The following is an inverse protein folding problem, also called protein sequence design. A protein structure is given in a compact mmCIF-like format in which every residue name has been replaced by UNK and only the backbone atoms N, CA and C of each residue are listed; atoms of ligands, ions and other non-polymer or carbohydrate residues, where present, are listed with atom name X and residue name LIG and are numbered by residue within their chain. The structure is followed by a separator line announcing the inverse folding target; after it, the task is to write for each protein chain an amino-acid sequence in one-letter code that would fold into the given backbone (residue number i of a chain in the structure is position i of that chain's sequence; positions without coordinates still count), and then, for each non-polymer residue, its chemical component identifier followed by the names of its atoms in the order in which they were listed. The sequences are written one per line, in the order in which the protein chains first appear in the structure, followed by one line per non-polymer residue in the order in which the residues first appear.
data_IF_731049910022
#
_entry.id   IF_731049910022
#
_cell.length_a   1.000
_cell.length_b   1.000
_cell.length_c   1.000
_cell.angle_alpha   90.00
_cell.angle_beta   90.00
_cell.angle_gamma   90.00
#
_symmetry.space_group_name_H-M   'P 1'
#
loop_
_entity.id
_entity.type
_entity.pdbx_description
1 polymer ?
#
# COMPACT_ATOMS: atom_id res chain seq x y z
N UNK A 1 -4.77 -5.21 -17.22
CA UNK A 1 -4.15 -4.99 -16.55
C UNK A 1 -3.77 -3.95 -15.70
N UNK A 2 -3.91 -3.73 -14.18
CA UNK A 2 -3.99 -2.88 -13.60
C UNK A 2 -2.66 -2.74 -13.25
N UNK A 3 -1.95 -1.27 -12.98
CA UNK A 3 -0.45 -1.03 -12.73
C UNK A 3 -0.87 -0.87 -11.03
N UNK A 4 0.04 -1.57 -10.52
CA UNK A 4 -0.54 -1.43 -9.14
C UNK A 4 0.94 0.07 -8.75
N UNK A 5 0.78 0.57 -7.62
CA UNK A 5 1.77 1.46 -6.96
C UNK A 5 3.01 0.84 -6.57
N UNK A 6 3.70 -0.49 -6.27
CA UNK A 6 4.61 -1.16 -5.82
C UNK A 6 4.81 -1.65 -7.48
N UNK A 7 4.31 -1.82 -8.92
CA UNK A 7 4.93 -1.43 -10.21
C UNK A 7 5.39 -1.05 -10.69
N UNK A 8 5.06 0.58 -10.33
CA UNK A 8 5.26 2.24 -10.71
C UNK A 8 6.26 2.26 -10.23
N UNK A 9 6.83 1.90 -8.57
CA UNK A 9 8.11 1.74 -7.95
C UNK A 9 9.22 1.24 -8.26
N UNK A 10 8.82 -0.04 -8.49
CA UNK A 10 9.85 -0.91 -9.24
C UNK A 10 10.35 -0.35 -10.59
N UNK A 11 9.11 0.20 -11.56
CA UNK A 11 9.27 0.72 -13.14
C UNK A 11 10.45 1.93 -12.40
N UNK A 12 10.45 2.48 -11.52
CA UNK A 12 11.17 4.13 -11.62
C UNK A 12 12.61 3.20 -10.65
N UNK A 13 12.97 2.29 -9.93
CA UNK A 13 13.93 2.01 -9.80
C UNK A 13 15.05 1.24 -11.43
N UNK A 14 14.01 0.60 -11.83
CA UNK A 14 14.75 0.37 -13.17
C UNK A 14 13.39 -0.45 -14.27
N UNK A 15 13.14 0.11 -15.40
CA UNK A 15 12.04 -0.75 -16.37
C UNK A 15 12.15 -1.99 -16.55
N UNK A 16 13.64 -2.67 -17.17
CA UNK A 16 13.16 -4.19 -16.71
C UNK A 16 13.19 -5.09 -15.33
N UNK A 17 13.09 -4.46 -14.47
CA UNK A 17 12.73 -5.01 -13.27
C UNK A 17 11.19 -4.96 -13.21
N UNK A 18 10.63 -4.41 -13.58
CA UNK A 18 9.17 -4.17 -13.75
C UNK A 18 8.56 -5.26 -14.83
N UNK A 19 9.18 -5.37 -15.66
CA UNK A 19 9.25 -6.44 -16.97
C UNK A 19 9.11 -7.61 -16.63
N UNK A 20 10.43 -8.00 -15.56
CA UNK A 20 10.59 -9.50 -15.43
C UNK A 20 9.74 -9.98 -14.12
N UNK A 21 9.21 -8.52 -12.86
CA UNK A 21 8.08 -8.80 -12.03
C UNK A 21 6.68 -9.44 -12.91
N UNK A 22 6.77 -9.40 -14.19
CA UNK A 22 5.39 -9.25 -15.24
C UNK A 22 5.44 -10.16 -16.03
N UNK A 23 6.63 -10.48 -16.73
CA UNK A 23 7.07 -11.57 -17.36
C UNK A 23 7.76 -12.86 -17.36
N UNK A 24 8.51 -12.51 -16.59
CA UNK A 24 9.81 -13.50 -15.72
C UNK A 24 10.04 -13.83 -14.90
N UNK A 25 9.27 -13.59 -13.63
CA UNK A 25 10.01 -13.93 -12.17
C UNK A 25 11.36 -14.70 -12.06
N UNK A 26 11.22 -15.94 -12.63
CA UNK A 26 12.17 -16.71 -12.32
C UNK A 26 13.54 -15.88 -12.49
N UNK A 27 13.86 -14.82 -13.06
CA UNK A 27 15.20 -14.00 -13.06
C UNK A 27 15.17 -13.06 -12.26
N UNK A 28 14.15 -12.97 -11.19
CA UNK A 28 14.42 -12.02 -10.04
C UNK A 28 15.31 -12.76 -9.10
N UNK A 29 15.97 -12.16 -8.28
CA UNK A 29 16.86 -12.75 -7.38
C UNK A 29 16.19 -13.29 -6.10
N UNK A 30 16.79 -14.54 -5.13
CA UNK A 30 15.47 -14.28 -4.41
C UNK A 30 15.48 -13.49 -2.75
N UNK A 31 14.54 -12.78 -1.85
CA UNK A 31 14.80 -12.23 -1.45
C UNK A 31 15.90 -13.15 -0.07
N UNK A 32 17.00 -12.47 -0.13
CA UNK A 32 17.98 -12.90 1.02
C UNK A 32 16.94 -12.80 2.47
N UNK A 33 17.89 -13.28 3.37
CA UNK A 33 17.29 -13.11 4.56
C UNK A 33 17.94 -11.67 5.34
N UNK A 34 18.75 -10.74 4.93
CA UNK A 34 18.74 -9.43 5.00
C UNK A 34 17.80 -8.46 4.96
N UNK A 35 17.25 -8.66 3.45
CA UNK A 35 16.01 -8.24 3.20
C UNK A 35 14.88 -8.52 3.54
N UNK A 36 14.82 -10.09 4.09
CA UNK A 36 13.55 -10.53 4.53
C UNK A 36 13.85 -9.56 6.11
N UNK A 37 14.97 -10.36 7.18
CA UNK A 37 14.85 -9.45 8.45
C UNK A 37 14.20 -7.95 8.27
N UNK A 38 14.64 -7.17 7.09
CA UNK A 38 13.92 -5.23 7.29
C UNK A 38 12.74 -5.68 6.79
N UNK A 39 11.93 -6.65 6.07
CA UNK A 39 10.80 -7.05 5.79
C UNK A 39 9.94 -6.54 6.88
N UNK A 40 10.46 -7.86 7.96
CA UNK A 40 9.93 -8.77 8.93
C UNK A 40 9.80 -7.07 10.08
N UNK A 41 10.62 -6.35 10.15
CA UNK A 41 11.28 -5.22 10.99
C UNK A 41 10.34 -4.13 10.51
N UNK A 42 9.54 -3.88 9.31
CA UNK A 42 8.94 -3.36 9.05
C UNK A 42 7.30 -3.62 9.58
N UNK A 43 7.35 -4.54 9.15
CA UNK A 43 5.92 -5.46 9.59
C UNK A 43 5.83 -4.93 11.38
N UNK A 44 6.86 -5.17 12.11
CA UNK A 44 6.39 -5.36 13.33
C UNK A 44 6.31 -3.49 14.03
N UNK A 45 7.28 -3.07 12.86
CA UNK A 45 6.78 -1.34 13.03
C UNK A 45 5.36 -0.89 12.27
N UNK A 46 4.74 -1.57 11.84
CA UNK A 46 3.48 -1.11 11.18
C UNK A 46 2.61 -1.48 12.47
N UNK A 47 2.80 -2.61 12.96
CA UNK A 47 1.88 -3.02 14.12
C UNK A 47 1.49 -2.37 15.24
N UNK A 48 3.01 -1.35 15.62
CA UNK A 48 3.20 -0.54 16.34
C UNK A 48 2.71 0.86 16.41
N UNK A 49 2.34 1.49 14.80
CA UNK A 49 1.23 2.07 14.44
C UNK A 49 -0.03 2.09 14.40
N UNK A 50 -0.40 0.98 14.22
CA UNK A 50 -1.88 0.19 14.36
C UNK A 50 -2.43 0.48 15.59
N UNK A 51 -1.80 0.44 16.81
CA UNK A 51 -1.71 0.12 17.93
C UNK A 51 -2.57 1.94 18.46
N UNK A 52 -1.98 2.60 17.77
CA UNK A 52 -2.00 4.15 17.82
C UNK A 52 -3.61 4.57 17.41
N UNK A 53 -3.95 3.96 16.54
CA UNK A 53 -5.17 4.03 16.34
C UNK A 53 -6.50 3.51 16.54
N UNK A 54 -6.91 3.56 17.98
CA UNK A 54 -7.98 2.82 19.10
C UNK A 54 -8.96 2.83 17.77
N UNK A 55 -9.57 1.84 17.26
CA UNK A 55 -11.54 1.58 16.59
C UNK A 55 -10.82 1.70 15.07
N UNK A 56 -9.75 2.19 14.77
CA UNK A 56 -9.66 1.70 12.80
C UNK A 56 -9.64 0.55 12.49
N UNK A 57 -9.75 0.20 11.62
CA UNK A 57 -10.35 -1.40 10.55
C UNK A 57 -9.26 -1.57 9.79
N UNK A 58 -8.55 -2.41 9.97
CA UNK A 58 -7.42 -3.12 9.30
C UNK A 58 -7.49 -4.11 8.35
N UNK A 59 -7.62 -4.02 6.71
CA UNK A 59 -7.69 -4.64 6.34
C UNK A 59 -6.90 -5.87 5.58
N UNK A 60 -6.69 -6.72 4.97
CA UNK A 60 -5.81 -7.60 4.78
C UNK A 60 -6.30 -8.60 3.88
N UNK A 61 -5.56 -9.31 3.29
CA UNK A 61 -5.45 -10.73 2.25
C UNK A 61 -4.64 -11.76 2.54
N UNK A 62 -5.21 -13.11 2.51
CA UNK A 62 -4.17 -14.16 2.38
C UNK A 62 -4.33 -14.81 1.12
N UNK A 63 -5.25 -14.16 0.18
CA UNK A 63 -5.49 -15.35 -0.85
C UNK A 63 -5.84 -14.27 -2.09
N UNK A 64 -5.59 -14.90 -3.23
CA UNK A 64 -5.82 -14.14 -4.47
C UNK A 64 -7.31 -13.27 -4.58
N UNK A 65 -8.31 -14.14 -4.01
CA UNK A 65 -9.79 -14.14 -3.87
C UNK A 65 -10.13 -12.29 -3.02
N UNK A 66 -9.30 -12.97 -1.58
CA UNK A 66 -9.28 -11.88 -0.74
C UNK A 66 -9.15 -10.50 -1.62
N UNK A 67 -7.74 -10.61 -2.05
CA UNK A 67 -6.95 -9.42 -2.87
C UNK A 67 -7.98 -8.65 -4.21
N UNK A 68 -8.41 -9.73 -4.89
CA UNK A 68 -9.97 -9.02 -5.49
C UNK A 68 -11.00 -8.31 -4.97
N UNK A 69 -10.96 -8.88 -3.55
CA UNK A 69 -12.16 -8.28 -2.73
C UNK A 69 -11.82 -7.04 -2.05
N UNK A 70 -10.98 -6.73 -2.30
CA UNK A 70 -10.58 -5.56 -1.03
C UNK A 70 -10.80 -4.23 -1.89
N UNK A 71 -10.88 -3.99 -2.92
CA UNK A 71 -11.70 -2.48 -2.61
C UNK A 71 -13.34 -2.40 -2.95
N UNK A 72 -13.66 -3.68 -2.57
CA UNK A 72 -15.10 -3.68 -2.11
C UNK A 72 -15.07 -3.61 -0.47
N UNK A 73 -14.16 -4.35 0.20
CA UNK A 73 -14.18 -4.16 1.63
C UNK A 73 -13.74 -3.11 2.00
N UNK A 74 -12.75 -2.20 1.40
CA UNK A 74 -12.45 -1.06 1.41
C UNK A 74 -13.48 0.31 1.49
N UNK A 75 -14.14 0.09 0.28
CA UNK A 75 -15.41 0.58 0.46
C UNK A 75 -16.86 0.69 1.81
N UNK A 76 -17.31 -0.61 1.88
CA UNK A 76 -17.76 -0.92 2.50
C UNK A 76 -17.85 -0.57 4.20
N UNK A 77 -16.08 -0.41 4.49
CA UNK A 77 -15.44 -0.28 5.45
C UNK A 77 -16.00 1.36 5.59
N UNK A 78 -15.80 2.29 5.09
CA UNK A 78 -15.82 3.69 4.90
C UNK A 78 -17.17 3.61 4.51
N UNK A 79 -18.24 2.88 4.07
CA UNK A 79 -19.69 3.06 4.53
C UNK A 79 -20.19 2.95 5.35
N UNK A 80 -19.85 1.81 6.15
CA UNK A 80 -19.90 1.67 7.54
C UNK A 80 -19.70 2.51 8.63
N UNK A 81 -18.80 3.67 8.39
CA UNK A 81 -18.63 4.69 9.03
C UNK A 81 -17.14 4.70 10.14
N UNK A 82 -16.06 3.88 9.18
CA UNK A 82 -14.52 4.03 9.52
C UNK A 82 -14.11 5.10 9.64
N UNK A 83 -13.35 5.64 10.80
CA UNK A 83 -12.57 6.92 10.88
C UNK A 83 -11.49 7.12 9.88
N UNK A 84 -10.78 5.33 10.58
CA UNK A 84 -9.09 5.16 9.85
C UNK A 84 -9.25 4.00 9.40
N UNK A 85 -8.84 3.52 8.43
CA UNK A 85 -8.86 2.06 7.49
C UNK A 85 -7.16 1.85 7.33
N UNK A 86 -6.45 0.62 7.83
CA UNK A 86 -5.51 0.34 7.57
C UNK A 86 -5.25 -0.61 6.49
N UNK A 87 -4.30 -0.87 5.64
CA UNK A 87 -4.18 -1.62 3.85
C UNK A 87 -5.55 -1.64 3.08
N UNK A 88 -6.29 -0.44 3.20
CA UNK A 88 -7.22 -0.37 1.90
C UNK A 88 -6.69 -0.37 0.44
N UNK A 89 -7.46 -0.82 0.04
CA UNK A 89 -7.19 -1.15 -1.57
C UNK A 89 -8.03 -0.43 -2.36
N UNK A 90 -7.56 0.62 -3.21
CA UNK A 90 -8.20 1.64 -4.51
C UNK A 90 -8.02 1.37 -5.47
N UNK A 91 -8.62 1.37 -6.52
CA UNK A 91 -8.69 1.52 -8.03
C UNK A 91 -9.25 2.86 -8.73
N UNK A 92 -8.12 3.28 -9.36
CA UNK A 92 -8.88 4.34 -10.45
C UNK A 92 -8.10 4.12 -11.53
N UNK A 93 -9.06 4.23 -12.48
CA UNK A 93 -8.73 3.96 -14.23
C UNK A 93 -8.11 2.35 -14.06
N UNK A 94 -6.52 3.01 -15.00
CA UNK A 94 -5.89 1.30 -14.63
C UNK A 94 -5.15 1.52 -13.38
N UNK A 95 -4.94 1.97 -12.49
CA UNK A 95 -3.97 2.34 -11.40
C UNK A 95 -4.93 1.56 -10.21
N UNK A 96 -3.53 1.13 -9.56
CA UNK A 96 -4.44 0.59 -7.87
C UNK A 96 -3.36 0.57 -6.99
N UNK A 97 -3.77 0.87 -5.81
CA UNK A 97 -2.97 0.83 -4.88
C UNK A 97 -3.27 0.17 -3.47
N UNK A 98 -2.71 -0.29 -2.65
CA UNK A 98 -3.03 -0.50 -1.23
C UNK A 98 -2.29 0.65 -0.06
N UNK A 99 -3.22 1.46 0.28
CA UNK A 99 -2.52 2.56 1.14
C UNK A 99 -1.97 1.74 2.63
N UNK A 100 -1.08 2.42 3.46
CA UNK A 100 -0.85 1.64 4.66
C UNK A 100 -1.86 2.43 5.53
N UNK A 101 -2.38 3.77 5.58
CA UNK A 101 -3.20 4.32 6.26
C UNK A 101 -4.12 5.47 5.76
N UNK A 102 -5.45 5.53 5.68
CA UNK A 102 -6.56 6.69 5.44
C UNK A 102 -7.16 6.58 6.45
N UNK A 103 -7.32 7.75 6.99
CA UNK A 103 -8.04 9.06 7.67
C UNK A 103 -9.22 9.53 7.03
N UNK A 104 -10.42 9.73 7.91
CA UNK A 104 -10.85 10.74 7.47
C UNK A 104 -11.31 11.72 8.85
N UNK A 105 -10.53 12.86 9.08
CA UNK A 105 -10.60 13.21 10.36
C UNK A 105 -11.67 14.64 9.86
N UNK A 106 -12.30 14.71 8.99
CA UNK A 106 -13.71 15.39 9.09
C UNK A 106 -14.42 14.83 7.58
N UNK A 107 -15.95 15.54 7.72
CA UNK A 107 -16.58 14.76 6.90
C UNK A 107 -16.15 15.20 5.29
N UNK A 108 -14.81 16.15 5.33
CA UNK A 108 -14.81 16.59 3.80
C UNK A 108 -13.41 16.69 3.55
N UNK A 109 -12.68 15.72 4.39
CA UNK A 109 -11.35 15.94 4.48
C UNK A 109 -10.37 13.97 4.84
N UNK A 110 -9.70 13.94 3.51
CA UNK A 110 -8.98 12.87 3.63
C UNK A 110 -7.69 13.06 3.83
N UNK A 111 -6.96 12.30 5.03
CA UNK A 111 -5.84 12.43 5.14
C UNK A 111 -4.90 10.80 4.59
N UNK A 112 -4.07 10.81 3.83
CA UNK A 112 -3.34 9.69 3.76
C UNK A 112 -1.54 9.91 4.66
N UNK A 113 -1.34 8.70 4.96
CA UNK A 113 -0.23 8.35 5.29
C UNK A 113 0.10 6.99 5.37
N UNK A 114 1.91 7.32 4.65
CA UNK A 114 2.52 5.92 4.47
C UNK A 114 3.33 5.82 5.95
N UNK A 115 3.30 4.72 5.73
CA UNK A 115 4.57 4.30 6.82
C UNK A 115 6.13 4.33 6.84
N UNK A 116 6.80 4.26 7.36
CA UNK A 116 8.48 4.30 7.02
C UNK A 116 9.42 3.95 8.42
N UNK A 117 9.54 3.06 8.57
CA UNK A 117 10.91 2.36 9.06
C UNK A 117 12.39 3.08 9.39
N UNK A 118 12.40 4.70 8.54
CA UNK A 118 13.49 5.30 8.08
C UNK A 118 13.49 6.36 8.92
N UNK A 119 14.79 6.27 9.35
CA UNK A 119 15.00 8.19 10.44
C UNK A 119 14.64 9.17 9.42
N UNK A 120 14.77 9.30 7.97
CA UNK A 120 14.31 10.40 7.21
C UNK A 120 13.65 10.28 5.83
N UNK A 121 12.91 11.37 5.82
CA UNK A 121 12.17 10.82 4.26
C UNK A 121 12.95 10.66 2.91
N UNK A 122 13.20 9.94 2.40
CA UNK A 122 13.64 9.92 1.11
C UNK A 122 12.58 10.11 -0.23
N UNK A 123 13.78 10.64 -1.79
CA UNK A 123 12.65 10.92 -2.61
C UNK A 123 11.65 10.09 -3.09
N UNK A 124 11.97 8.62 -2.97
CA UNK A 124 11.14 7.50 -2.96
C UNK A 124 9.79 7.81 -2.59
N UNK A 125 9.78 8.04 -1.28
CA UNK A 125 8.62 7.79 -0.30
C UNK A 125 7.73 9.22 -0.95
N UNK A 126 8.69 9.89 -1.54
CA UNK A 126 7.29 11.21 -1.79
C UNK A 126 6.66 10.66 -3.02
N UNK A 127 7.48 9.76 -4.22
CA UNK A 127 7.03 9.73 -5.55
C UNK A 127 5.96 8.20 -5.16
N UNK A 128 5.80 7.40 -4.29
CA UNK A 128 4.91 6.74 -3.66
C UNK A 128 4.12 6.81 -3.19
N UNK A 129 3.81 8.06 -2.00
CA UNK A 129 2.91 8.89 -1.65
C UNK A 129 2.01 9.53 -2.92
N UNK A 130 2.61 10.53 -4.05
CA UNK A 130 2.43 10.97 -4.93
C UNK A 130 1.03 9.73 -5.75
N UNK A 131 1.37 8.74 -6.21
CA UNK A 131 0.98 7.46 -6.99
C UNK A 131 -0.40 7.26 -6.12
N UNK A 132 0.08 6.84 -4.85
CA UNK A 132 -1.48 6.85 -3.88
C UNK A 132 -2.50 7.72 -4.13
N UNK A 133 -2.13 9.38 -4.13
CA UNK A 133 -2.73 10.20 -4.21
C UNK A 133 -3.98 10.37 -5.25
N UNK A 134 -3.11 10.25 -6.28
CA UNK A 134 -3.39 10.32 -7.90
C UNK A 134 -4.41 9.20 -7.84
N UNK A 135 -4.00 8.09 -7.29
CA UNK A 135 -5.59 6.83 -7.14
C UNK A 135 -6.52 7.09 -6.38
N UNK A 136 -6.16 8.00 -5.80
CA UNK A 136 -7.53 8.45 -4.55
C UNK A 136 -8.18 9.72 -5.15
N UNK A 137 -7.60 10.14 -5.97
CA UNK A 137 -8.29 11.26 -6.38
C UNK A 137 -9.17 11.12 -7.64
N UNK A 138 -8.92 9.92 -8.62
CA UNK A 138 -9.15 9.78 -9.91
C UNK A 138 -10.01 8.89 -9.73
#
# INVERSE_FOLDING_TARGET
MQLSKSDYMLFLKHPAWLWLKKYDKAKLPPIDAATQERFDAGNEFEDSVEALYPGAVTLGFDSYAEYLSLPARTQDALASGAKTIFQGRFESGSLTCIVDVLTKPTEDSLELLEIKSSTKVWPEHIVDLAFQTIVLEG
#
